data_IF_701613281065
#
_entry.id   IF_701613281065
#
_cell.length_a   1.000
_cell.length_b   1.000
_cell.length_c   1.000
_cell.angle_alpha   90.00
_cell.angle_beta   90.00
_cell.angle_gamma   90.00
#
_symmetry.space_group_name_H-M   'P 1'
#
loop_
_entity.id
_entity.type
_entity.pdbx_description
1 polymer ?
#
# COMPACT_ATOMS: atom_id res chain seq x y z
N UNK A 1 -20.44 -12.60 -22.37
CA UNK A 1 -18.91 -13.14 -22.60
C UNK A 1 -18.07 -12.68 -21.49
N UNK A 2 -18.73 -12.37 -20.43
CA UNK A 2 -17.26 -12.16 -18.87
C UNK A 2 -17.68 -12.93 -18.05
N UNK A 3 -18.36 -14.19 -18.09
CA UNK A 3 -19.07 -14.91 -17.07
C UNK A 3 -18.41 -16.52 -17.75
N UNK A 4 -17.73 -16.40 -18.60
CA UNK A 4 -17.07 -17.77 -19.01
C UNK A 4 -16.13 -18.50 -18.20
N UNK A 5 -16.01 -19.55 -17.96
CA UNK A 5 -14.58 -20.60 -17.22
C UNK A 5 -13.80 -19.82 -17.59
N UNK A 6 -12.41 -19.82 -16.68
CA UNK A 6 -11.43 -18.85 -17.21
C UNK A 6 -11.49 -17.32 -17.20
N UNK A 7 -12.25 -16.49 -16.91
CA UNK A 7 -12.20 -14.66 -16.63
C UNK A 7 -12.32 -14.90 -15.12
N UNK A 8 -11.21 -13.70 -14.66
CA UNK A 8 -10.87 -12.93 -13.47
C UNK A 8 -11.16 -11.70 -13.43
N UNK A 9 -11.31 -11.52 -12.40
CA UNK A 9 -11.36 -9.79 -12.75
C UNK A 9 -10.89 -9.58 -11.34
N UNK A 10 -10.01 -8.30 -11.36
CA UNK A 10 -8.92 -7.36 -10.52
C UNK A 10 -9.25 -6.27 -10.52
N UNK A 11 -9.25 -6.23 -9.31
CA UNK A 11 -10.12 -4.36 -8.91
C UNK A 11 -8.47 -4.20 -8.39
N UNK A 12 -8.38 -2.82 -9.26
CA UNK A 12 -6.83 -1.45 -8.94
C UNK A 12 -7.56 -0.39 -8.83
N UNK A 13 -7.42 -0.18 -7.17
CA UNK A 13 -7.62 1.03 -6.36
C UNK A 13 -6.48 1.69 -5.92
N UNK A 14 -6.17 2.85 -6.00
CA UNK A 14 -5.51 3.72 -5.13
C UNK A 14 -5.52 3.86 -3.51
N UNK A 15 -4.64 4.25 -2.66
CA UNK A 15 -4.82 4.13 -1.26
C UNK A 15 -5.60 5.07 -0.52
N UNK A 16 -6.68 5.67 -1.39
CA UNK A 16 -8.02 6.63 -1.22
C UNK A 16 -9.05 6.39 -0.91
N UNK A 17 -10.05 7.24 -0.26
CA UNK A 17 -11.02 7.06 0.48
C UNK A 17 -12.17 7.07 -0.93
N UNK A 18 -12.11 7.66 -1.87
CA UNK A 18 -12.70 7.50 -2.96
C UNK A 18 -12.69 6.29 -3.62
N UNK A 19 -11.31 6.17 -4.11
CA UNK A 19 -11.43 4.90 -4.94
C UNK A 19 -11.76 3.50 -4.29
N UNK A 20 -10.96 3.97 -2.84
CA UNK A 20 -11.81 2.55 -2.21
C UNK A 20 -13.45 2.16 -2.24
N UNK A 21 -14.16 3.86 -1.97
CA UNK A 21 -15.17 3.12 -1.87
C UNK A 21 -16.04 2.77 -3.65
N UNK A 22 -15.56 2.78 -4.84
CA UNK A 22 -15.60 2.69 -5.51
C UNK A 22 -14.98 1.09 -5.91
N UNK A 23 -13.98 0.69 -5.61
CA UNK A 23 -13.53 -0.86 -5.35
C UNK A 23 -14.68 -1.55 -4.48
N UNK A 24 -15.28 -0.87 -3.44
CA UNK A 24 -15.80 -1.70 -2.57
C UNK A 24 -17.06 -1.91 -3.34
N UNK A 25 -17.76 -0.60 -4.00
CA UNK A 25 -19.09 -1.13 -4.99
C UNK A 25 -19.06 -2.00 -6.56
N UNK A 26 -17.59 -1.78 -6.95
CA UNK A 26 -17.38 -3.08 -8.01
C UNK A 26 -17.31 -4.68 -7.34
N UNK A 27 -17.17 -4.75 -6.05
CA UNK A 27 -16.61 -6.12 -5.56
C UNK A 27 -17.64 -6.53 -5.42
N UNK A 28 -18.74 -5.49 -4.71
CA UNK A 28 -20.18 -6.18 -4.51
C UNK A 28 -21.00 -6.66 -5.76
N UNK A 29 -20.60 -5.71 -6.63
CA UNK A 29 -21.19 -5.42 -8.09
C UNK A 29 -21.10 -7.43 -8.29
N UNK A 30 -19.67 -7.35 -8.39
CA UNK A 30 -19.65 -8.99 -9.31
C UNK A 30 -19.55 -9.73 -8.58
N UNK A 31 -20.18 -9.90 -7.44
CA UNK A 31 -20.06 -10.82 -6.67
C UNK A 31 -21.73 -10.95 -6.83
N UNK A 32 -22.58 -10.36 -6.71
CA UNK A 32 -24.06 -10.19 -6.91
C UNK A 32 -23.92 -10.65 -8.36
N UNK A 33 -23.41 -10.44 -9.25
CA UNK A 33 -23.48 -11.01 -10.72
C UNK A 33 -22.85 -12.50 -10.73
N UNK A 34 -22.21 -12.80 -9.83
CA UNK A 34 -21.90 -14.42 -9.98
C UNK A 34 -20.72 -14.02 -10.68
N UNK A 35 -19.79 -13.03 -10.59
CA UNK A 35 -18.39 -13.00 -11.85
C UNK A 35 -17.29 -13.07 -10.94
N UNK A 36 -16.52 -13.83 -11.09
CA UNK A 36 -15.57 -14.28 -10.23
C UNK A 36 -14.12 -13.31 -10.01
N UNK A 37 -13.98 -12.96 -9.12
CA UNK A 37 -12.91 -11.73 -8.27
C UNK A 37 -11.68 -12.64 -7.65
N UNK A 38 -10.80 -12.23 -8.64
CA UNK A 38 -9.42 -12.77 -8.06
C UNK A 38 -9.10 -11.99 -7.08
N UNK A 39 -9.18 -10.55 -6.80
CA UNK A 39 -8.80 -9.56 -5.92
C UNK A 39 -8.89 -8.20 -5.65
N UNK A 40 -7.93 -7.39 -5.27
CA UNK A 40 -7.63 -6.03 -4.84
C UNK A 40 -6.24 -5.79 -5.07
N UNK A 41 -5.77 -4.99 -6.30
CA UNK A 41 -4.62 -4.35 -6.16
C UNK A 41 -4.43 -3.01 -5.56
N UNK A 42 -4.06 -2.64 -4.04
CA UNK A 42 -3.96 -1.59 -3.55
C UNK A 42 -2.69 -0.71 -3.71
N UNK A 43 -2.63 0.07 -5.10
CA UNK A 43 -1.91 0.79 -5.49
C UNK A 43 -0.95 1.90 -5.16
N UNK A 44 0.11 1.96 -4.97
CA UNK A 44 0.58 3.71 -4.52
C UNK A 44 1.06 3.66 -2.83
N UNK A 45 0.90 2.53 -2.17
CA UNK A 45 0.83 2.28 -0.70
C UNK A 45 2.51 3.13 -0.72
N UNK A 46 2.55 3.45 0.60
CA UNK A 46 3.75 3.85 1.13
C UNK A 46 4.48 3.45 2.86
N UNK A 47 5.05 2.32 2.70
CA UNK A 47 5.14 1.34 3.79
C UNK A 47 6.05 2.02 4.54
N UNK A 48 6.26 1.74 5.75
CA UNK A 48 7.68 2.02 6.91
C UNK A 48 8.42 1.72 6.44
N UNK A 49 10.05 2.66 6.29
CA UNK A 49 11.31 1.33 5.36
C UNK A 49 12.05 2.32 7.24
N UNK A 50 11.41 2.44 8.25
CA UNK A 50 12.34 2.44 9.53
C UNK A 50 11.47 2.18 10.40
N UNK A 51 11.75 1.47 11.53
CA UNK A 51 10.85 0.90 13.05
C UNK A 51 10.64 2.55 13.75
N UNK A 52 11.18 3.43 13.58
CA UNK A 52 10.94 4.65 14.72
C UNK A 52 9.51 4.98 14.59
N UNK A 53 8.86 4.82 16.01
CA UNK A 53 7.67 5.62 16.01
C UNK A 53 7.59 7.13 15.32
N UNK A 54 6.28 6.86 15.05
CA UNK A 54 5.85 8.50 14.47
C UNK A 54 5.73 9.73 15.23
N UNK A 55 5.55 9.03 16.46
CA UNK A 55 5.25 10.22 17.60
C UNK A 55 6.69 10.47 18.19
N UNK A 56 7.94 9.53 18.60
CA UNK A 56 8.70 9.79 18.85
C UNK A 56 9.74 10.54 17.87
N UNK A 57 9.45 10.72 16.24
CA UNK A 57 9.99 11.48 15.41
C UNK A 57 9.78 12.74 15.44
N UNK A 58 8.57 13.21 15.87
CA UNK A 58 7.93 14.54 16.12
C UNK A 58 8.72 14.95 17.26
N UNK A 59 9.09 14.34 18.48
CA UNK A 59 9.13 15.14 19.53
C UNK A 59 10.79 14.78 18.81
N UNK A 60 11.86 13.83 18.81
CA UNK A 60 12.72 14.14 18.85
C UNK A 60 13.10 15.66 17.58
N UNK A 61 12.06 16.05 16.65
CA UNK A 61 11.92 17.01 15.69
C UNK A 61 12.44 18.59 16.47
N UNK A 62 11.17 18.30 17.34
CA UNK A 62 10.79 19.82 18.49
C UNK A 62 12.32 20.08 18.95
N UNK A 63 12.31 18.61 19.61
CA UNK A 63 13.77 18.89 20.48
C UNK A 63 14.91 19.39 19.70
N UNK A 64 15.50 18.56 18.65
CA UNK A 64 16.57 19.30 17.86
C UNK A 64 16.18 20.92 17.49
N UNK A 65 15.24 21.38 17.32
CA UNK A 65 15.06 22.55 16.87
C UNK A 65 14.70 23.63 17.57
N UNK A 66 14.58 23.32 18.93
CA UNK A 66 14.93 23.76 20.20
C UNK A 66 16.12 24.28 21.07
N UNK A 67 16.52 22.77 20.83
CA UNK A 67 18.35 22.88 21.44
C UNK A 67 19.20 23.56 20.33
N UNK A 68 19.15 22.81 19.44
CA UNK A 68 20.11 23.01 18.26
C UNK A 68 19.59 23.78 16.52
N UNK A 69 18.63 24.63 16.77
CA UNK A 69 18.15 25.05 15.45
C UNK A 69 18.81 26.13 14.99
N UNK A 70 20.05 26.91 15.10
CA UNK A 70 21.24 27.34 14.75
C UNK A 70 21.88 26.21 14.19
N UNK A 71 22.21 25.32 14.53
CA UNK A 71 22.98 24.09 13.72
C UNK A 71 22.40 23.52 12.30
N UNK A 72 23.30 23.63 11.03
CA UNK A 72 23.08 22.98 9.90
C UNK A 72 22.81 21.65 10.16
N UNK A 73 23.76 20.74 10.71
CA UNK A 73 22.94 19.58 10.97
C UNK A 73 22.29 19.17 11.99
N UNK A 74 21.89 20.08 12.73
CA UNK A 74 20.40 19.81 13.90
C UNK A 74 19.26 19.79 12.44
N UNK A 75 19.38 20.90 11.62
CA UNK A 75 18.41 21.15 10.85
C UNK A 75 17.81 20.16 9.76
N UNK A 76 19.17 19.52 8.91
CA UNK A 76 18.99 18.30 8.20
C UNK A 76 18.66 17.05 9.19
N UNK A 77 18.89 16.56 10.09
CA UNK A 77 18.15 16.12 10.75
C UNK A 77 16.99 15.90 11.47
N UNK A 78 16.51 17.02 11.85
CA UNK A 78 14.85 17.71 11.83
C UNK A 78 14.05 16.99 10.50
N UNK A 79 14.88 17.62 9.69
CA UNK A 79 14.42 17.80 7.83
C UNK A 79 13.71 16.32 7.87
N UNK A 80 14.85 15.22 7.80
CA UNK A 80 15.01 13.91 7.46
C UNK A 80 14.12 13.29 8.45
N UNK A 81 13.44 13.37 10.13
CA UNK A 81 12.75 13.10 10.98
C UNK A 81 11.41 13.28 10.86
N UNK A 82 10.71 14.95 9.82
CA UNK A 82 9.73 15.44 9.39
C UNK A 82 9.17 14.35 8.24
N UNK A 83 10.05 14.05 7.11
CA UNK A 83 9.90 12.92 6.32
C UNK A 83 9.57 11.72 6.78
N UNK A 84 9.92 11.27 7.54
CA UNK A 84 9.73 10.06 8.40
C UNK A 84 8.59 9.97 9.10
N UNK A 85 8.44 10.79 9.78
CA UNK A 85 7.09 11.35 10.12
C UNK A 85 5.60 11.21 8.99
N UNK A 86 5.74 12.39 8.16
CA UNK A 86 4.74 12.79 7.40
C UNK A 86 4.61 11.19 6.34
N UNK A 87 5.45 10.36 6.22
CA UNK A 87 5.39 9.39 5.39
C UNK A 87 4.59 7.98 6.37
N UNK A 88 4.99 7.80 7.76
CA UNK A 88 4.36 6.92 9.02
C UNK A 88 2.87 7.57 9.24
N UNK A 89 2.41 9.41 9.16
CA UNK A 89 1.25 9.37 9.38
C UNK A 89 0.51 8.69 7.92
N UNK A 90 1.17 9.27 6.42
CA UNK A 90 0.43 8.58 5.88
C UNK A 90 0.05 6.71 5.51
N UNK A 91 1.35 6.25 6.26
CA UNK A 91 1.01 4.84 6.20
C UNK A 91 0.11 4.53 7.31
N UNK A 92 -0.19 5.33 8.48
CA UNK A 92 -1.37 5.06 9.75
C UNK A 92 -2.68 5.13 8.81
N UNK A 93 -2.89 5.83 8.01
CA UNK A 93 -3.97 6.35 7.30
C UNK A 93 -4.49 5.13 6.02
N UNK A 94 -3.16 4.44 5.16
CA UNK A 94 -3.75 3.64 4.68
C UNK A 94 -3.96 2.72 4.99
N UNK A 95 -3.17 1.78 5.99
CA UNK A 95 -3.37 0.94 6.94
C UNK A 95 -5.04 1.13 7.24
N UNK A 96 -5.36 2.22 7.66
CA UNK A 96 -6.91 2.45 8.66
C UNK A 96 -7.87 2.54 7.40
N UNK A 97 -7.87 2.72 6.08
CA UNK A 97 -8.64 2.44 4.93
C UNK A 97 -8.46 1.08 4.10
N UNK A 98 -7.57 0.54 4.09
CA UNK A 98 -7.54 -1.00 3.95
C UNK A 98 -8.11 -1.61 4.85
N UNK A 99 -7.87 -0.99 6.34
CA UNK A 99 -8.49 -2.64 7.28
C UNK A 99 -10.19 -2.21 7.50
N UNK A 100 -10.82 -1.32 7.23
CA UNK A 100 -12.01 -1.03 6.81
C UNK A 100 -12.44 -1.79 5.73
N UNK A 101 -11.52 -1.25 4.21
CA UNK A 101 -12.42 -2.05 3.22
C UNK A 101 -12.15 -4.00 3.21
N UNK A 102 -11.48 -4.57 4.21
CA UNK A 102 -10.83 -5.89 4.65
C UNK A 102 -12.06 -5.97 5.41
N UNK A 103 -12.63 -5.69 6.01
CA UNK A 103 -13.68 -5.46 7.01
C UNK A 103 -14.77 -5.85 6.49
N UNK A 104 -15.37 -5.22 5.04
CA UNK A 104 -16.37 -5.38 4.80
C UNK A 104 -16.10 -6.25 3.77
N UNK A 105 -14.91 -6.68 3.04
CA UNK A 105 -14.76 -7.77 2.23
C UNK A 105 -13.64 -8.60 2.40
N UNK A 106 -13.82 -9.67 3.70
CA UNK A 106 -13.00 -10.45 4.09
C UNK A 106 -12.89 -11.09 4.05
N UNK A 107 -13.48 -11.65 2.02
CA UNK A 107 -13.05 -13.05 1.24
C UNK A 107 -12.12 -12.21 0.32
N UNK A 108 -12.19 -11.09 0.02
CA UNK A 108 -11.64 -11.11 -1.19
C UNK A 108 -9.85 -10.50 -0.92
N UNK A 109 -8.92 -11.16 -1.25
CA UNK A 109 -7.53 -11.02 -1.14
C UNK A 109 -7.19 -9.85 -1.79
N UNK A 110 -6.51 -9.08 -1.11
CA UNK A 110 -5.65 -8.11 -1.35
C UNK A 110 -4.07 -7.81 -1.18
N UNK A 111 -3.85 -7.21 -2.36
CA UNK A 111 -1.93 -7.24 -2.23
C UNK A 111 -1.85 -5.19 -2.38
N UNK A 112 -0.91 -5.14 -1.31
CA UNK A 112 -0.30 -3.85 -1.42
C UNK A 112 0.32 -3.67 -2.12
N UNK A 113 0.72 -2.64 -3.34
CA UNK A 113 2.01 -1.96 -4.49
C UNK A 113 2.08 -1.03 -3.99
N UNK A 114 3.52 -0.82 -3.77
CA UNK A 114 4.16 0.87 -2.69
C UNK A 114 4.30 1.17 -4.36
N UNK A 115 4.55 2.50 -3.68
CA UNK A 115 4.70 3.68 -4.53
C UNK A 115 6.41 3.52 -4.86
N UNK A 116 6.67 3.09 -6.16
CA UNK A 116 8.01 3.08 -6.85
C UNK A 116 8.87 4.72 -6.54
N UNK A 117 9.98 4.71 -6.37
CA UNK A 117 10.76 6.21 -6.80
C UNK A 117 10.73 6.73 -8.54
N UNK A 118 10.05 5.51 -9.07
CA UNK A 118 10.82 5.96 -10.40
C UNK A 118 9.12 5.88 -11.52
N UNK A 119 9.13 6.61 -12.29
CA UNK A 119 7.71 6.35 -13.31
C UNK A 119 7.82 4.73 -14.03
N UNK A 120 6.75 4.06 -13.99
CA UNK A 120 6.67 2.53 -15.11
C UNK A 120 6.06 3.28 -16.62
N UNK A 121 7.20 3.59 -16.84
CA UNK A 121 7.08 3.77 -18.63
C UNK A 121 8.00 2.99 -19.50
N UNK A 122 9.14 1.59 -18.95
CA UNK A 122 9.59 1.13 -19.51
C UNK A 122 9.52 -0.68 -18.88
N UNK A 123 10.49 -1.72 -19.54
CA UNK A 123 10.26 -2.98 -19.31
C UNK A 123 11.13 -3.39 -18.44
N UNK A 124 11.51 -2.85 -17.54
CA UNK A 124 12.75 -2.52 -16.18
C UNK A 124 11.55 -2.39 -15.56
N UNK A 125 10.88 -1.22 -15.14
CA UNK A 125 10.21 -0.42 -14.41
C UNK A 125 8.71 -1.37 -13.92
N UNK A 126 8.11 -2.21 -15.33
CA UNK A 126 7.05 -3.35 -15.60
C UNK A 126 7.23 -4.47 -14.95
N UNK A 127 8.67 -5.21 -14.64
CA UNK A 127 9.00 -6.04 -14.02
C UNK A 127 9.27 -5.66 -12.45
N UNK A 128 9.84 -4.33 -12.49
CA UNK A 128 9.78 -4.19 -11.01
C UNK A 128 8.51 -4.13 -9.99
N UNK A 129 7.05 -3.48 -10.95
CA UNK A 129 5.65 -3.57 -10.50
C UNK A 129 5.40 -4.80 -10.81
N UNK A 130 5.91 -5.72 -11.56
CA UNK A 130 5.17 -7.35 -11.32
C UNK A 130 5.96 -7.83 -9.90
N UNK A 131 6.90 -7.78 -9.88
CA UNK A 131 7.57 -8.53 -8.80
C UNK A 131 6.73 -7.74 -7.70
N UNK A 132 5.95 -6.28 -7.13
CA UNK A 132 5.19 -6.59 -6.03
C UNK A 132 3.65 -7.13 -6.26
N UNK A 133 3.54 -6.99 -7.30
CA UNK A 133 2.32 -7.32 -7.21
C UNK A 133 1.96 -9.17 -7.27
N UNK A 134 3.12 -9.78 -7.46
CA UNK A 134 3.55 -11.10 -6.97
C UNK A 134 5.09 -11.86 -7.07
N UNK A 135 5.07 -11.43 -5.86
CA UNK A 135 6.50 -12.05 -5.87
C UNK A 135 6.84 -13.29 -5.67
N UNK A 136 8.20 -13.51 -6.23
CA UNK A 136 8.39 -14.99 -6.29
C UNK A 136 8.55 -15.66 -4.97
N UNK A 137 7.56 -16.18 -4.82
CA UNK A 137 7.32 -17.01 -3.47
C UNK A 137 6.12 -17.11 -2.44
N UNK A 138 5.36 -17.97 -2.22
CA UNK A 138 5.10 -18.79 -1.41
C UNK A 138 4.04 -19.41 -1.99
N UNK A 139 3.33 -19.54 -3.47
CA UNK A 139 2.43 -19.99 -4.05
C UNK A 139 2.97 -21.60 -4.16
N UNK A 140 4.21 -21.48 -4.72
CA UNK A 140 4.89 -22.86 -4.70
C UNK A 140 5.25 -24.03 -3.22
N UNK A 141 5.34 -23.17 -2.06
CA UNK A 141 5.44 -23.89 -0.88
C UNK A 141 3.78 -24.73 -0.90
N UNK A 142 2.55 -23.85 -1.11
CA UNK A 142 1.86 -24.42 -0.44
C UNK A 142 1.08 -25.36 -1.32
N UNK A 143 1.34 -25.76 -3.11
CA UNK A 143 1.30 -26.76 -3.95
C UNK A 143 2.08 -27.89 -3.39
N UNK A 144 3.03 -27.71 -2.82
CA UNK A 144 3.62 -29.04 -2.36
C UNK A 144 3.58 -30.14 -0.75
N UNK A 145 2.28 -28.79 -0.01
CA UNK A 145 2.27 -29.12 1.08
C UNK A 145 1.08 -30.07 1.37
N UNK A 146 0.97 -31.40 1.33
CA UNK A 146 -0.23 -32.20 1.00
C UNK A 146 -1.22 -31.50 2.66
#
# INVERSE_FOLDING_TARGET
MLKRRGTQFVVVSAAEPDALREASFFVDRLTEEGMPLAGLVLNRTHPMLCALPVERAIDATETLEEQHGESEVASLAAAVLRIHADRGQTAKREIRLLSRFTGANPHVPVVGVPSLPFDVSDLDALRALADQIAPVGDEAARATGR
#
